data_IF_158394337796
#
_entry.id   IF_158394337796
#
_cell.length_a   1.000
_cell.length_b   1.000
_cell.length_c   1.000
_cell.angle_alpha   90.00
_cell.angle_beta   90.00
_cell.angle_gamma   90.00
#
_symmetry.space_group_name_H-M   'P 1'
#
loop_
_entity.id
_entity.type
_entity.pdbx_description
1 polymer ?
#
# COMPACT_ATOMS: atom_id res chain seq x y z
N UNK A 1 20.03 -17.28 -18.19
CA UNK A 1 18.78 -17.44 -17.15
C UNK A 1 18.62 -16.02 -16.97
N UNK A 2 16.93 -15.94 -16.57
CA UNK A 2 16.59 -14.66 -16.81
C UNK A 2 16.82 -14.21 -14.63
N UNK A 3 17.59 -14.10 -14.65
CA UNK A 3 17.69 -13.37 -12.74
C UNK A 3 15.92 -13.05 -12.42
N UNK A 4 15.38 -13.83 -11.64
CA UNK A 4 14.84 -13.27 -10.55
C UNK A 4 15.45 -12.10 -9.94
N UNK A 5 15.32 -11.13 -10.08
CA UNK A 5 15.99 -9.79 -9.24
C UNK A 5 15.79 -10.32 -7.90
N UNK A 6 16.91 -9.86 -6.89
CA UNK A 6 17.04 -10.62 -5.90
C UNK A 6 15.85 -9.23 -5.21
N UNK A 7 14.67 -10.19 -4.25
CA UNK A 7 14.04 -9.69 -3.46
C UNK A 7 14.30 -7.81 -3.44
N UNK A 8 14.54 -7.22 -3.21
CA UNK A 8 14.52 -5.73 -2.13
C UNK A 8 14.11 -5.56 -0.97
N UNK A 9 14.49 -5.28 0.15
CA UNK A 9 13.58 -5.32 1.64
C UNK A 9 12.33 -5.27 1.20
N UNK A 10 11.65 -6.25 1.44
CA UNK A 10 9.79 -6.55 1.49
C UNK A 10 9.80 -5.75 2.37
N UNK A 11 8.64 -4.62 1.82
CA UNK A 11 7.83 -3.64 3.21
C UNK A 11 7.11 -4.85 3.68
N UNK A 12 7.24 -5.75 5.31
CA UNK A 12 6.62 -5.96 6.16
C UNK A 12 5.44 -5.55 7.04
N UNK A 13 5.04 -4.15 6.52
CA UNK A 13 4.47 -3.00 6.94
C UNK A 13 2.97 -2.92 6.47
N UNK A 14 2.77 -3.75 5.38
CA UNK A 14 1.69 -3.62 5.02
C UNK A 14 0.45 -4.46 5.51
N UNK A 15 -0.38 -3.01 6.24
CA UNK A 15 -1.38 -3.34 7.43
C UNK A 15 -2.68 -3.14 6.45
N UNK A 16 -2.89 -4.51 5.63
CA UNK A 16 -4.35 -4.42 4.72
C UNK A 16 -4.61 -5.79 3.96
N UNK A 17 -5.84 -5.87 4.19
CA UNK A 17 -5.88 -7.21 3.00
C UNK A 17 -7.08 -6.41 1.78
N UNK A 18 -6.50 -7.33 0.70
CA UNK A 18 -7.70 -7.25 -0.49
C UNK A 18 -8.03 -8.21 -0.93
N UNK A 19 -9.09 -8.38 -1.05
CA UNK A 19 -10.42 -9.24 -1.43
C UNK A 19 -10.48 -9.15 -2.86
N UNK A 20 -10.73 -10.27 -3.75
CA UNK A 20 -11.02 -10.16 -5.07
C UNK A 20 -12.01 -11.35 -5.47
N UNK A 21 -13.75 -10.92 -5.90
CA UNK A 21 -14.46 -11.80 -5.64
C UNK A 21 -14.70 -11.62 -7.17
N UNK A 22 -14.10 -13.12 -8.18
CA UNK A 22 -14.63 -13.39 -9.70
C UNK A 22 -15.85 -13.59 -9.92
N UNK A 23 -16.09 -13.54 -9.50
CA UNK A 23 -18.04 -14.18 -9.72
C UNK A 23 -18.83 -12.85 -9.96
N UNK A 24 -18.48 -12.00 -8.71
CA UNK A 24 -19.11 -10.37 -8.90
C UNK A 24 -18.31 -9.48 -9.00
N UNK A 25 -17.19 -10.11 -9.49
CA UNK A 25 -16.54 -8.90 -9.75
C UNK A 25 -16.42 -7.69 -8.92
N UNK A 26 -15.91 -8.05 -7.46
CA UNK A 26 -15.92 -6.90 -6.66
C UNK A 26 -14.14 -6.81 -6.25
N UNK A 27 -14.12 -6.14 -5.94
CA UNK A 27 -12.47 -5.74 -4.93
C UNK A 27 -12.99 -5.00 -3.67
N UNK A 28 -12.36 -5.42 -2.80
CA UNK A 28 -12.52 -4.60 -1.15
C UNK A 28 -11.08 -4.29 -0.96
N UNK A 29 -11.03 -3.49 -0.31
CA UNK A 29 -9.93 -3.06 0.51
C UNK A 29 -10.35 -3.06 2.09
N UNK A 30 -9.22 -3.83 2.59
CA UNK A 30 -9.25 -4.04 4.08
C UNK A 30 -8.62 -3.57 4.98
N UNK A 31 -8.62 -2.13 5.41
CA UNK A 31 -7.52 -1.78 6.51
C UNK A 31 -7.81 -0.86 7.67
N UNK A 32 -6.97 -1.13 8.72
CA UNK A 32 -7.32 -0.47 9.82
C UNK A 32 -6.83 0.89 9.56
N UNK A 33 -7.54 2.03 10.35
CA UNK A 33 -6.72 3.01 10.79
C UNK A 33 -7.31 3.49 12.25
N UNK A 34 -6.04 4.09 12.93
CA UNK A 34 -6.27 4.07 14.73
C UNK A 34 -7.05 3.22 15.44
N UNK A 35 -8.32 2.72 15.67
CA UNK A 35 -9.07 1.29 16.10
C UNK A 35 -9.95 0.20 15.08
N UNK A 36 -10.26 1.45 14.36
CA UNK A 36 -11.29 1.12 13.18
C UNK A 36 -10.90 0.65 12.00
N UNK A 37 -11.28 -1.00 11.89
CA UNK A 37 -11.26 -1.66 10.93
C UNK A 37 -12.11 -1.18 9.46
N UNK A 38 -11.52 -1.18 8.62
CA UNK A 38 -12.53 -0.56 7.48
C UNK A 38 -12.63 -1.54 6.17
N UNK A 39 -14.03 -1.78 5.61
CA UNK A 39 -13.94 -2.42 4.50
C UNK A 39 -14.47 -1.64 3.30
N UNK A 40 -13.50 -1.24 2.14
CA UNK A 40 -13.71 -0.36 1.58
C UNK A 40 -14.16 -0.92 -0.06
N UNK A 41 -15.13 -0.74 -0.22
CA UNK A 41 -15.36 -1.13 -1.96
C UNK A 41 -14.81 -0.57 -3.21
N UNK A 42 -14.00 -1.19 -3.95
CA UNK A 42 -13.62 -0.80 -5.00
C UNK A 42 -14.32 -0.85 -6.19
N UNK A 43 -14.57 0.30 -6.91
CA UNK A 43 -15.64 0.29 -7.69
C UNK A 43 -14.84 0.51 -9.18
N UNK A 44 -13.32 1.03 -9.00
CA UNK A 44 -12.89 1.60 -9.75
C UNK A 44 -11.88 0.83 -10.45
N UNK A 45 -11.37 0.46 -11.57
CA UNK A 45 -10.54 -1.05 -12.50
C UNK A 45 -9.77 0.02 -13.58
N UNK A 46 -8.19 -0.52 -13.29
CA UNK A 46 -7.17 0.14 -14.54
C UNK A 46 -7.13 -0.54 -15.70
N UNK A 47 -7.31 0.77 -16.52
CA UNK A 47 -7.87 0.51 -17.64
C UNK A 47 -6.46 0.21 -19.13
N UNK A 48 -5.94 -0.52 -19.24
CA UNK A 48 -5.18 -1.33 -19.51
C UNK A 48 -4.83 -1.17 -20.92
N UNK A 49 -3.34 -0.63 -21.17
CA UNK A 49 -3.28 -0.38 -22.87
C UNK A 49 -2.17 -1.26 -23.10
N UNK A 50 -2.47 -2.34 -23.69
CA UNK A 50 -1.60 -3.40 -23.84
C UNK A 50 -0.60 -3.31 -25.40
N UNK A 51 0.75 -3.95 -25.24
CA UNK A 51 2.06 -3.80 -26.13
C UNK A 51 2.09 -4.89 -26.90
N UNK A 52 2.20 -4.84 -28.34
CA UNK A 52 3.16 -6.18 -28.57
C UNK A 52 4.50 -6.45 -27.74
N UNK A 53 5.03 -5.79 -27.23
CA UNK A 53 6.84 -5.81 -26.80
C UNK A 53 6.50 -7.10 -25.77
N UNK A 54 7.26 -8.03 -26.20
CA UNK A 54 8.02 -8.92 -25.38
C UNK A 54 8.48 -9.32 -24.60
N UNK A 55 8.67 -9.57 -23.60
CA UNK A 55 9.50 -9.47 -22.45
C UNK A 55 9.45 -10.81 -21.77
N UNK A 56 10.95 -11.34 -21.25
CA UNK A 56 10.92 -12.20 -20.79
C UNK A 56 11.25 -12.10 -18.83
N UNK A 57 10.23 -12.61 -17.72
CA UNK A 57 10.52 -12.18 -16.73
C UNK A 57 10.51 -13.68 -16.07
N UNK A 58 11.43 -13.90 -15.59
CA UNK A 58 11.81 -15.13 -14.92
C UNK A 58 12.31 -16.22 -16.19
N UNK A 59 10.92 -17.11 -15.66
CA UNK A 59 10.53 -18.28 -16.90
C UNK A 59 9.46 -17.78 -17.39
N UNK A 60 8.84 -16.46 -17.76
CA UNK A 60 7.56 -16.34 -18.24
C UNK A 60 7.87 -15.43 -19.39
N UNK A 61 7.14 -16.01 -20.78
CA UNK A 61 7.00 -14.91 -21.62
C UNK A 61 5.67 -14.14 -21.23
N UNK A 62 6.09 -12.66 -21.51
CA UNK A 62 5.54 -11.49 -21.04
C UNK A 62 5.29 -10.07 -21.61
N UNK A 63 3.58 -10.06 -22.25
CA UNK A 63 3.29 -8.76 -23.00
C UNK A 63 2.91 -7.42 -21.69
N UNK A 64 4.06 -6.70 -22.59
CA UNK A 64 4.02 -5.14 -21.80
C UNK A 64 2.39 -4.49 -21.71
N UNK A 65 2.28 -4.33 -20.68
CA UNK A 65 0.70 -3.45 -20.61
C UNK A 65 1.01 -1.68 -19.73
N UNK A 66 0.35 -0.95 -19.90
CA UNK A 66 0.34 0.47 -19.37
C UNK A 66 -1.03 1.14 -19.10
N UNK A 67 -0.94 1.66 -18.02
CA UNK A 67 -1.84 2.65 -17.38
C UNK A 67 -2.06 3.51 -16.61
N UNK A 68 -2.64 4.63 -16.34
CA UNK A 68 -2.59 5.32 -15.48
C UNK A 68 -3.31 5.03 -14.17
N UNK A 69 -3.53 5.12 -13.04
CA UNK A 69 -4.33 4.52 -12.04
C UNK A 69 -4.01 4.87 -10.76
N UNK A 70 -5.17 5.34 -10.21
CA UNK A 70 -4.76 6.15 -8.58
C UNK A 70 -3.49 7.02 -8.52
N UNK A 71 -3.98 7.88 -9.15
CA UNK A 71 -2.67 9.11 -9.34
C UNK A 71 -1.58 8.73 -9.93
N UNK A 72 -1.20 7.55 -10.27
CA UNK A 72 0.55 7.30 -10.44
C UNK A 72 0.12 6.42 -12.25
N UNK A 73 1.00 6.45 -12.86
CA UNK A 73 1.67 5.77 -14.05
C UNK A 73 2.32 4.26 -13.93
N UNK A 74 1.64 3.03 -14.39
CA UNK A 74 1.74 2.08 -13.78
C UNK A 74 2.35 0.89 -15.22
N UNK A 75 3.46 0.12 -15.23
CA UNK A 75 3.84 -0.95 -16.35
C UNK A 75 3.68 -1.79 -15.62
N UNK A 76 3.12 -3.06 -15.79
CA UNK A 76 2.78 -4.04 -15.93
C UNK A 76 3.37 -5.13 -17.26
N UNK A 77 4.16 -6.22 -16.71
CA UNK A 77 4.01 -7.71 -17.54
C UNK A 77 3.41 -8.57 -17.24
N UNK A 78 2.75 -8.78 -17.86
CA UNK A 78 1.54 -10.19 -17.71
C UNK A 78 1.63 -11.34 -18.96
N UNK A 79 1.68 -12.68 -18.21
CA UNK A 79 2.07 -13.84 -19.10
C UNK A 79 0.47 -14.56 -19.27
N UNK A 80 0.11 -15.03 -20.33
CA UNK A 80 -0.84 -15.89 -20.99
C UNK A 80 -0.58 -17.57 -20.34
N UNK A 81 0.82 -17.84 -20.00
CA UNK A 81 0.82 -19.23 -19.46
C UNK A 81 0.82 -19.70 -18.18
N UNK A 82 0.16 -18.55 -17.51
CA UNK A 82 -0.96 -18.47 -16.64
C UNK A 82 -2.33 -17.89 -16.49
N UNK A 83 -3.14 -18.98 -16.65
CA UNK A 83 -4.45 -18.54 -17.31
C UNK A 83 -5.60 -17.73 -16.13
N UNK A 84 -4.82 -16.89 -15.07
CA UNK A 84 -5.50 -16.01 -14.34
C UNK A 84 -5.48 -14.67 -14.35
N UNK A 85 -6.71 -14.01 -14.46
CA UNK A 85 -6.66 -12.56 -14.88
C UNK A 85 -6.76 -11.72 -14.21
N UNK A 86 -5.50 -11.97 -13.05
CA UNK A 86 -5.13 -11.33 -12.05
C UNK A 86 -3.75 -10.71 -11.86
N UNK A 87 -3.64 -10.08 -10.36
CA UNK A 87 -2.45 -9.31 -10.33
C UNK A 87 -2.40 -8.96 -8.42
N UNK A 88 -0.84 -8.43 -7.89
CA UNK A 88 -0.82 -8.06 -6.87
C UNK A 88 -2.04 -6.56 -6.40
N UNK A 89 -2.34 -6.53 -5.55
CA UNK A 89 -2.75 -5.10 -4.89
C UNK A 89 -4.15 -5.41 -5.38
N UNK A 90 -4.78 -4.27 -5.91
CA UNK A 90 -6.08 -4.09 -6.79
C UNK A 90 -6.16 -4.11 -8.53
N UNK A 91 -4.36 -4.27 -8.59
CA UNK A 91 -4.43 -4.09 -10.50
C UNK A 91 -4.90 -6.09 -10.55
N UNK A 92 -5.73 -5.93 -11.72
CA UNK A 92 -6.49 -7.42 -12.57
C UNK A 92 -6.65 -6.70 -13.60
N UNK A 93 -7.59 -7.28 -14.59
CA UNK A 93 -8.07 -6.81 -15.76
C UNK A 93 -6.51 -7.39 -17.45
N UNK A 94 -5.70 -7.79 -16.97
CA UNK A 94 -4.81 -8.61 -17.58
C UNK A 94 -5.51 -10.07 -18.29
N UNK A 95 -5.49 -10.15 -19.54
CA UNK A 95 -5.39 -11.50 -20.04
C UNK A 95 -4.38 -12.65 -20.14
N UNK A 96 -4.41 -12.80 -18.66
CA UNK A 96 -3.49 -13.90 -17.66
C UNK A 96 -2.89 -13.20 -16.92
N UNK A 97 -1.91 -13.19 -15.91
CA UNK A 97 -1.38 -12.73 -14.49
C UNK A 97 -0.53 -12.07 -14.85
N UNK A 98 -0.71 -10.77 -14.27
CA UNK A 98 0.11 -9.74 -13.79
C UNK A 98 1.62 -10.09 -12.53
N UNK A 99 2.95 -10.47 -13.04
CA UNK A 99 4.04 -11.41 -12.82
C UNK A 99 4.86 -10.56 -12.49
N UNK A 100 5.11 -8.82 -13.26
CA UNK A 100 5.91 -8.02 -12.87
C UNK A 100 4.72 -6.16 -12.92
N UNK A 101 4.87 -5.86 -11.72
CA UNK A 101 4.78 -4.32 -11.99
C UNK A 101 5.43 -3.29 -11.24
N UNK A 102 5.33 -2.15 -11.74
CA UNK A 102 6.18 -1.31 -10.66
C UNK A 102 5.54 0.20 -11.76
N UNK A 103 5.60 1.34 -10.13
CA UNK A 103 5.28 2.95 -10.80
C UNK A 103 6.10 3.42 -11.54
N UNK A 104 5.98 4.17 -12.90
CA UNK A 104 6.93 5.35 -13.43
C UNK A 104 8.15 5.77 -12.50
N UNK A 105 7.88 6.34 -11.52
CA UNK A 105 8.77 6.98 -9.94
C UNK A 105 9.75 5.35 -9.52
N UNK A 106 9.26 4.71 -9.66
CA UNK A 106 10.01 3.30 -9.28
C UNK A 106 9.85 3.12 -7.57
N UNK A 107 8.72 3.72 -7.12
CA UNK A 107 8.63 3.71 -5.83
C UNK A 107 7.92 2.51 -5.12
N UNK A 108 7.15 2.33 -6.32
CA UNK A 108 6.36 0.84 -5.77
C UNK A 108 6.93 -0.41 -6.70
N UNK A 109 7.10 -1.42 -5.99
CA UNK A 109 7.53 -2.69 -7.29
C UNK A 109 6.71 -3.59 -6.79
N UNK A 110 5.86 -4.43 -7.77
CA UNK A 110 5.40 -5.86 -7.29
C UNK A 110 5.96 -7.04 -8.51
N UNK A 111 6.68 -8.01 -7.76
CA UNK A 111 7.44 -8.89 -8.45
C UNK A 111 7.04 -10.30 -8.35
N UNK A 112 6.40 -11.71 -8.99
CA UNK A 112 6.02 -12.74 -8.82
C UNK A 112 7.35 -13.44 -8.09
N UNK A 113 7.60 -14.08 -7.19
CA UNK A 113 8.63 -14.82 -6.54
C UNK A 113 8.78 -15.84 -6.60
N UNK A 114 7.57 -16.70 -6.58
CA UNK A 114 7.05 -18.14 -6.39
C UNK A 114 5.36 -17.97 -6.56
N UNK A 115 5.27 -19.24 -7.25
CA UNK A 115 3.76 -19.97 -7.70
C UNK A 115 3.70 -21.17 -7.03
N UNK A 116 2.90 -21.78 -5.94
CA UNK A 116 2.90 -22.53 -5.18
C UNK A 116 1.44 -23.01 -5.25
N UNK A 117 0.69 -23.89 -5.64
CA UNK A 117 -0.48 -24.64 -5.58
C UNK A 117 -0.81 -24.57 -3.61
N UNK A 118 -1.90 -24.49 -3.34
CA UNK A 118 -2.20 -24.77 -1.84
C UNK A 118 -4.05 -25.16 -2.07
N UNK A 119 -3.74 -26.27 -1.04
CA UNK A 119 -4.73 -26.50 -0.69
C UNK A 119 -5.66 -26.53 0.49
N UNK A 120 -6.75 -26.16 0.30
CA UNK A 120 -7.62 -25.96 1.73
C UNK A 120 -7.09 -24.79 2.14
N UNK A 121 -7.35 -23.26 1.45
CA UNK A 121 -7.12 -21.89 1.99
C UNK A 121 -8.52 -21.55 2.71
N UNK A 122 -8.08 -21.11 3.95
CA UNK A 122 -9.54 -20.49 4.48
C UNK A 122 -9.07 -19.26 4.42
N UNK A 123 -10.10 -18.25 4.03
CA UNK A 123 -9.97 -17.03 3.92
C UNK A 123 -10.36 -16.29 4.97
N UNK A 124 -9.41 -15.40 5.68
CA UNK A 124 -9.76 -14.44 7.29
C UNK A 124 -10.89 -14.13 6.61
N UNK A 125 -11.82 -13.65 7.86
CA UNK A 125 -12.75 -12.66 7.55
C UNK A 125 -12.49 -11.77 8.80
N UNK A 126 -12.26 -10.68 8.26
CA UNK A 126 -12.00 -9.38 9.45
C UNK A 126 -13.36 -9.26 10.39
N UNK A 127 -13.44 -9.42 11.79
CA UNK A 127 -14.54 -8.88 12.00
C UNK A 127 -15.28 -7.20 12.55
N UNK A 128 -15.89 -6.93 12.46
CA UNK A 128 -16.56 -5.73 12.93
C UNK A 128 -16.02 -4.72 12.06
N UNK A 129 -15.72 -4.82 10.92
CA UNK A 129 -15.32 -3.76 9.84
C UNK A 129 -16.46 -3.04 9.57
N UNK A 130 -16.83 -1.49 9.51
CA UNK A 130 -17.27 -0.67 8.61
C UNK A 130 -17.09 -0.64 7.10
N UNK A 131 -18.13 -0.66 6.70
CA UNK A 131 -18.37 -0.76 5.21
C UNK A 131 -18.59 0.78 5.16
N UNK A 132 -17.56 1.18 3.85
CA UNK A 132 -17.48 2.33 3.57
C UNK A 132 -16.93 2.47 1.94
N UNK A 133 -17.61 3.55 1.22
CA UNK A 133 -16.91 4.07 -0.23
C UNK A 133 -15.59 4.81 0.09
N UNK A 134 -14.62 4.18 -1.28
CA UNK A 134 -13.27 5.21 -1.32
C UNK A 134 -13.36 6.43 -1.11
N UNK A 135 -14.63 6.81 -1.62
CA UNK A 135 -14.44 8.41 -0.95
C UNK A 135 -14.93 8.70 -0.13
N UNK A 136 -15.47 8.42 0.91
CA UNK A 136 -15.92 8.31 2.56
C UNK A 136 -14.41 8.20 2.97
N UNK A 137 -13.98 7.24 2.55
CA UNK A 137 -12.17 6.77 3.34
C UNK A 137 -11.53 7.68 3.01
N UNK A 138 -11.13 8.60 1.77
CA UNK A 138 -10.64 9.82 1.12
C UNK A 138 -10.77 10.51 2.01
N UNK A 139 -12.41 11.02 2.16
CA UNK A 139 -12.63 12.40 3.19
C UNK A 139 -12.36 12.08 4.60
N UNK A 140 -12.03 10.51 5.23
CA UNK A 140 -11.89 10.41 6.69
C UNK A 140 -10.42 10.75 6.44
N UNK A 141 -9.51 10.48 6.24
CA UNK A 141 -7.89 10.44 5.57
C UNK A 141 -7.65 12.53 5.62
N UNK A 142 -8.56 12.99 5.37
CA UNK A 142 -8.36 14.13 4.95
C UNK A 142 -8.45 14.83 6.29
N UNK A 143 -10.00 14.71 6.86
CA UNK A 143 -10.06 15.37 8.34
C UNK A 143 -9.95 14.70 9.19
N UNK A 144 -8.80 13.74 9.04
CA UNK A 144 -8.37 13.03 10.19
C UNK A 144 -7.07 13.83 10.92
N UNK A 145 -6.79 13.96 12.42
CA UNK A 145 -6.42 15.41 13.38
C UNK A 145 -5.61 13.57 14.09
N UNK A 146 -4.62 13.64 14.08
CA UNK A 146 -4.03 12.32 15.28
C UNK A 146 -4.08 13.22 16.62
N UNK A 147 -3.94 12.31 17.22
CA UNK A 147 -4.04 12.36 18.52
C UNK A 147 -3.22 11.96 19.46
N UNK A 148 -2.64 11.86 20.77
CA UNK A 148 -1.69 11.03 21.60
C UNK A 148 -2.57 9.96 21.76
N UNK A 149 -3.63 9.77 21.68
CA UNK A 149 -4.37 8.80 21.83
C UNK A 149 -3.69 7.22 20.76
N UNK A 150 -3.63 7.95 19.39
CA UNK A 150 -3.67 7.30 18.09
C UNK A 150 -2.44 7.04 18.03
N UNK A 151 -1.31 7.28 19.33
CA UNK A 151 0.25 6.67 19.38
C UNK A 151 0.10 5.18 19.97
N UNK A 152 0.52 4.45 19.35
CA UNK A 152 0.94 3.15 20.72
C UNK A 152 2.29 3.05 21.77
N UNK A 153 3.41 3.25 20.65
CA UNK A 153 4.20 3.60 21.15
C UNK A 153 5.14 4.27 20.24
N UNK A 154 5.98 5.01 21.30
CA UNK A 154 7.06 5.89 20.68
C UNK A 154 8.76 5.34 21.10
N UNK A 155 9.67 5.58 20.02
CA UNK A 155 11.05 4.85 20.49
C UNK A 155 11.82 6.02 19.39
N UNK A 156 13.04 5.95 20.28
CA UNK A 156 14.01 7.24 19.86
C UNK A 156 15.44 6.18 19.44
N UNK A 157 16.11 6.10 17.85
CA UNK A 157 17.10 5.76 17.65
C UNK A 157 18.41 6.75 18.17
N UNK A 158 19.37 5.90 18.25
CA UNK A 158 20.94 6.67 18.71
C UNK A 158 21.06 7.42 17.72
N UNK A 159 20.45 7.92 16.60
CA UNK A 159 21.08 9.28 15.94
C UNK A 159 19.81 9.99 15.89
N UNK A 160 19.05 9.99 16.93
CA UNK A 160 17.84 11.01 17.48
C UNK A 160 17.06 10.34 16.34
N UNK A 161 16.59 9.44 15.60
CA UNK A 161 15.35 9.90 14.86
C UNK A 161 14.00 8.76 15.68
N UNK A 162 13.08 9.93 15.79
CA UNK A 162 11.92 9.36 16.63
C UNK A 162 10.69 8.70 15.87
N UNK A 163 10.53 7.46 16.39
CA UNK A 163 9.51 6.42 15.65
C UNK A 163 8.36 6.15 16.21
N UNK A 164 7.25 6.52 16.01
CA UNK A 164 5.74 6.74 16.10
C UNK A 164 4.78 5.49 15.30
N UNK A 165 4.66 4.19 16.42
CA UNK A 165 4.01 3.81 16.05
C UNK A 165 2.73 4.38 16.47
N UNK A 166 1.31 3.77 15.54
CA UNK A 166 0.18 4.34 15.67
C UNK A 166 -0.42 3.00 15.60
N UNK A 167 -1.96 2.92 16.56
CA UNK A 167 -2.40 2.09 16.95
C UNK A 167 -2.62 1.06 15.65
N UNK A 168 -3.01 1.49 14.17
CA UNK A 168 -3.00 0.80 12.99
C UNK A 168 -1.88 -0.40 12.79
N UNK A 169 -1.02 -0.10 13.38
CA UNK A 169 0.51 -0.03 12.69
C UNK A 169 1.18 0.07 12.00
N UNK A 170 0.57 1.57 11.24
CA UNK A 170 1.82 2.28 11.11
C UNK A 170 2.70 2.99 11.98
N UNK A 171 4.18 2.90 11.26
CA UNK A 171 5.50 3.45 11.89
C UNK A 171 5.81 4.80 10.90
N UNK A 172 5.57 6.19 11.78
CA UNK A 172 5.75 6.74 11.16
C UNK A 172 6.98 7.24 12.10
N UNK A 173 8.30 7.55 11.00
CA UNK A 173 9.60 8.10 11.52
C UNK A 173 9.92 9.83 11.38
N UNK A 174 9.79 10.53 12.02
CA UNK A 174 10.13 12.24 12.24
C UNK A 174 11.42 12.41 12.78
N UNK A 175 12.21 13.41 11.76
CA UNK A 175 13.17 13.35 11.87
C UNK A 175 13.41 14.76 12.86
N UNK A 176 13.20 15.29 14.31
CA UNK A 176 13.46 16.70 14.59
C UNK A 176 14.49 16.99 14.70
N UNK A 177 15.31 18.28 14.05
CA UNK A 177 16.52 18.63 14.16
C UNK A 177 16.64 19.00 15.79
N UNK A 178 17.86 18.62 15.88
CA UNK A 178 18.60 19.28 17.37
C UNK A 178 18.37 20.57 17.64
N UNK A 179 18.17 21.43 16.51
CA UNK A 179 18.08 23.06 16.77
C UNK A 179 16.13 23.58 17.32
N UNK A 180 15.39 22.87 16.50
CA UNK A 180 13.96 22.17 16.74
C UNK A 180 13.80 22.24 18.36
N UNK A 181 14.54 21.06 18.72
CA UNK A 181 14.39 20.02 19.85
C UNK A 181 15.42 21.04 21.10
N UNK A 182 16.12 21.68 20.99
CA UNK A 182 16.59 22.89 21.85
C UNK A 182 16.15 24.02 21.77
N UNK A 183 15.75 24.66 21.09
CA UNK A 183 14.17 25.77 20.88
C UNK A 183 13.22 25.38 21.95
N UNK A 184 12.79 23.96 21.99
CA UNK A 184 11.46 23.86 22.32
C UNK A 184 11.44 23.22 23.50
N UNK A 185 12.64 22.44 24.09
CA UNK A 185 12.96 21.87 24.85
C UNK A 185 11.93 21.83 26.37
N UNK A 186 11.83 23.49 26.76
CA UNK A 186 10.76 23.84 27.56
C UNK A 186 9.26 23.98 27.52
N UNK A 187 9.32 24.07 26.02
CA UNK A 187 8.02 24.02 25.51
C UNK A 187 7.64 22.76 24.96
N UNK A 188 7.02 21.64 26.21
CA UNK A 188 6.51 20.60 25.95
C UNK A 188 5.07 20.73 24.75
N UNK A 189 4.21 21.56 24.67
CA UNK A 189 2.95 21.93 23.99
C UNK A 189 3.12 21.98 22.70
N UNK A 190 4.19 23.28 22.60
CA UNK A 190 4.43 23.27 20.94
C UNK A 190 4.93 22.42 20.18
N UNK A 191 6.16 21.73 21.16
CA UNK A 191 6.71 20.44 20.75
C UNK A 191 5.64 19.65 20.15
N UNK A 192 5.20 19.23 21.20
CA UNK A 192 3.64 17.98 20.75
C UNK A 192 2.74 18.77 19.07
N UNK A 193 2.77 19.84 19.27
CA UNK A 193 1.87 20.50 18.00
C UNK A 193 2.68 20.03 16.97
N UNK A 194 3.77 20.52 17.06
CA UNK A 194 5.18 19.94 15.69
C UNK A 194 4.94 19.03 15.33
N UNK A 195 5.06 17.68 16.60
CA UNK A 195 4.86 16.12 15.79
C UNK A 195 3.55 16.07 15.37
N UNK A 196 2.89 16.36 16.16
CA UNK A 196 1.16 16.23 15.42
C UNK A 196 0.83 16.60 13.97
N UNK A 197 1.80 18.19 13.76
CA UNK A 197 1.38 18.47 12.41
C UNK A 197 1.99 17.45 11.55
N UNK A 198 3.54 16.22 11.88
CA UNK A 198 4.29 15.65 11.02
C UNK A 198 3.46 14.46 10.65
N UNK A 199 2.78 14.01 11.78
CA UNK A 199 2.07 12.61 12.17
C UNK A 199 1.20 13.02 10.68
N UNK A 200 0.49 13.64 11.27
CA UNK A 200 -0.81 13.99 10.41
C UNK A 200 -0.55 14.02 8.59
N UNK A 201 0.77 14.54 8.01
CA UNK A 201 0.84 14.30 6.82
C UNK A 201 1.36 13.11 6.02
N UNK A 202 1.39 11.85 7.12
CA UNK A 202 1.69 10.15 7.00
C UNK A 202 0.34 9.40 6.78
N UNK A 203 -0.82 9.90 7.12
CA UNK A 203 -1.72 9.20 7.42
C UNK A 203 -2.50 8.75 5.84
N UNK A 204 -2.06 8.79 4.77
CA UNK A 204 -2.18 8.51 3.69
C UNK A 204 -1.81 7.12 3.07
N UNK A 205 -2.29 6.69 1.90
CA UNK A 205 -2.11 5.06 1.17
C UNK A 205 -0.70 5.57 0.97
N UNK A 206 0.32 5.20 1.35
CA UNK A 206 1.61 5.12 -0.11
C UNK A 206 1.46 4.47 -1.42
N UNK A 207 0.32 3.73 -1.81
CA UNK A 207 0.49 3.05 -2.87
C UNK A 207 -0.33 4.18 -4.30
N UNK A 208 -1.03 4.53 -3.46
CA UNK A 208 -2.02 5.58 -4.23
C UNK A 208 -1.89 6.83 -4.53
N UNK A 209 -1.95 8.06 -5.01
CA UNK A 209 -1.56 9.35 -5.21
C UNK A 209 -3.30 10.12 -4.68
N UNK A 210 -3.44 10.96 -3.73
CA UNK A 210 -4.77 11.95 -4.24
C UNK A 210 -4.52 12.54 -5.24
N UNK A 211 -5.81 12.20 -6.24
CA UNK A 211 -6.16 12.68 -7.57
C UNK A 211 -6.09 14.48 -7.22
#
# INVERSE_FOLDING_TARGET
>A
MGEIMKAGRMDKNLHYNITKDYKKNDIVYHTKFTTINFRILENERPNWKIFDELLKVGNYECQKAETFYKGRKWTAYFTKAIPINDGPYKFSGLPGLIVKIFSEDNSHQFSLIQLKRIQNSKIQNIKNERTITNTQYQEYLKNYRPTISDIAAVSVDSNGTSSYMMKDGNVININISRETLEKYRNNQDKLGEIIMKELAGSALNPIELDE
#
